data_IF_154133147484
#
_entry.id   IF_154133147484
#
_cell.length_a   1.000
_cell.length_b   1.000
_cell.length_c   1.000
_cell.angle_alpha   90.00
_cell.angle_beta   90.00
_cell.angle_gamma   90.00
#
_symmetry.space_group_name_H-M   'P 1'
#
loop_
_entity.id
_entity.type
_entity.pdbx_description
1 polymer ?
#
# COMPACT_ATOMS: atom_id res chain seq x y z
N UNK A 1 20.81 20.01 -20.40
CA UNK A 1 21.34 18.88 -19.62
C UNK A 1 20.13 18.14 -19.41
N UNK A 2 19.51 17.30 -19.91
CA UNK A 2 18.52 16.58 -20.24
C UNK A 2 18.61 15.99 -19.10
N UNK A 3 17.41 16.01 -17.87
CA UNK A 3 17.32 15.14 -16.93
C UNK A 3 17.53 13.93 -16.85
N UNK A 4 18.25 12.93 -16.94
CA UNK A 4 18.53 11.52 -16.82
C UNK A 4 17.53 11.29 -15.52
N UNK A 5 15.69 10.77 -16.08
CA UNK A 5 14.97 10.10 -14.99
C UNK A 5 15.84 9.02 -14.36
N UNK A 6 15.64 8.89 -13.14
CA UNK A 6 16.37 7.83 -12.42
C UNK A 6 15.86 6.47 -12.42
N UNK A 7 16.61 5.32 -13.12
CA UNK A 7 15.96 3.76 -13.48
C UNK A 7 15.58 3.14 -12.45
N UNK A 8 14.26 2.79 -12.46
CA UNK A 8 13.43 1.90 -11.62
C UNK A 8 13.32 0.87 -12.00
N UNK A 9 12.78 -0.47 -11.16
CA UNK A 9 12.40 -1.73 -11.16
C UNK A 9 11.18 -1.67 -10.30
N UNK A 10 10.84 -3.00 -10.99
CA UNK A 10 9.47 -3.20 -10.15
C UNK A 10 9.30 -4.70 -9.92
N UNK A 11 8.23 -5.09 -9.17
CA UNK A 11 8.20 -6.29 -8.28
C UNK A 11 6.65 -6.23 -7.87
N UNK A 12 5.93 -7.58 -8.69
CA UNK A 12 4.86 -8.18 -8.81
C UNK A 12 4.69 -9.17 -8.11
N UNK A 13 4.43 -9.56 -7.27
CA UNK A 13 3.49 -11.02 -6.37
C UNK A 13 2.21 -10.89 -6.92
N UNK A 14 2.44 -12.46 -7.63
CA UNK A 14 1.07 -12.84 -7.84
C UNK A 14 0.98 -13.81 -7.96
N UNK A 15 -0.59 -14.00 -7.04
CA UNK A 15 -0.99 -15.28 -7.19
C UNK A 15 -2.79 -15.51 -7.41
N UNK A 16 -3.03 -16.43 -8.31
CA UNK A 16 -4.50 -16.61 -8.46
C UNK A 16 -5.10 -15.44 -9.40
N UNK A 17 -4.37 -14.73 -10.25
CA UNK A 17 -4.31 -13.22 -10.30
C UNK A 17 -4.96 -13.26 -12.03
N UNK A 18 -5.70 -14.30 -12.34
CA UNK A 18 -5.85 -14.82 -14.38
C UNK A 18 -7.04 -13.84 -14.54
N UNK A 19 -7.68 -13.10 -13.87
CA UNK A 19 -8.88 -12.41 -14.12
C UNK A 19 -8.41 -10.94 -14.56
N UNK A 20 -7.32 -10.28 -13.90
CA UNK A 20 -6.63 -9.62 -13.80
C UNK A 20 -4.93 -8.93 -14.49
N UNK A 21 -4.54 -9.81 -14.68
CA UNK A 21 -2.78 -9.86 -14.52
C UNK A 21 -2.85 -9.13 -15.74
N UNK A 22 -3.80 -9.69 -17.29
CA UNK A 22 -3.19 -9.05 -18.00
C UNK A 22 -3.54 -7.82 -18.01
N UNK A 23 -4.46 -6.77 -18.07
CA UNK A 23 -4.65 -5.66 -17.77
C UNK A 23 -3.24 -4.90 -17.29
N UNK A 24 -3.33 -5.18 -15.70
CA UNK A 24 -1.66 -4.73 -15.30
C UNK A 24 -0.32 -4.79 -16.21
N UNK A 25 -0.60 -5.79 -16.91
CA UNK A 25 0.87 -5.98 -17.97
C UNK A 25 0.53 -5.13 -18.83
N UNK A 26 -0.73 -5.04 -19.71
CA UNK A 26 -0.78 -3.92 -20.78
C UNK A 26 -1.07 -2.34 -20.37
N UNK A 27 -1.06 -2.30 -19.16
CA UNK A 27 -1.06 -1.03 -18.58
C UNK A 27 0.72 -0.61 -17.96
N UNK A 28 1.82 -1.62 -17.74
CA UNK A 28 2.80 -1.29 -17.54
C UNK A 28 3.98 -0.80 -19.21
N UNK A 29 3.04 -1.64 -20.10
CA UNK A 29 3.97 -1.79 -21.49
C UNK A 29 3.69 -0.89 -22.08
N UNK A 30 2.45 -0.07 -21.76
CA UNK A 30 1.89 1.45 -22.23
C UNK A 30 2.83 2.45 -21.65
N UNK A 31 3.64 2.39 -20.55
CA UNK A 31 4.16 3.43 -20.07
C UNK A 31 5.12 4.15 -21.10
N UNK A 32 5.04 5.67 -20.95
CA UNK A 32 5.93 6.45 -21.31
C UNK A 32 7.45 5.93 -20.71
N UNK A 33 7.97 5.68 -19.70
CA UNK A 33 8.88 5.29 -19.10
C UNK A 33 8.98 3.72 -18.32
N UNK A 34 9.39 3.27 -19.31
CA UNK A 34 9.80 1.49 -19.03
C UNK A 34 10.38 1.47 -18.02
N UNK A 35 10.35 0.40 -16.61
CA UNK A 35 11.04 0.01 -15.74
C UNK A 35 12.30 -0.63 -16.51
N UNK A 36 13.77 -0.65 -15.74
CA UNK A 36 14.82 -1.24 -16.38
C UNK A 36 14.88 -2.86 -15.78
N UNK A 37 13.81 -3.16 -15.54
CA UNK A 37 13.15 -4.30 -15.06
C UNK A 37 11.76 -4.85 -14.56
N UNK A 38 11.13 -5.43 -14.69
CA UNK A 38 9.77 -5.64 -13.89
C UNK A 38 9.70 -7.16 -13.94
N UNK A 39 9.93 -7.58 -12.03
CA UNK A 39 9.87 -9.11 -11.91
C UNK A 39 8.40 -9.62 -11.55
N UNK A 40 7.64 -10.60 -12.13
CA UNK A 40 6.76 -11.04 -11.87
C UNK A 40 6.60 -12.40 -11.12
N UNK A 41 6.59 -12.16 -9.80
CA UNK A 41 6.77 -13.31 -9.10
C UNK A 41 5.31 -13.93 -8.88
N UNK A 42 5.46 -15.53 -9.43
CA UNK A 42 4.35 -16.46 -9.09
C UNK A 42 4.56 -17.29 -7.99
N UNK A 43 3.31 -16.59 -6.72
CA UNK A 43 3.36 -17.43 -5.54
C UNK A 43 2.70 -18.70 -5.67
N UNK A 44 2.84 -19.78 -6.60
CA UNK A 44 2.11 -21.23 -6.91
C UNK A 44 0.72 -20.89 -7.03
N UNK A 45 0.28 -19.78 -8.57
CA UNK A 45 -0.92 -20.41 -8.91
C UNK A 45 -1.47 -21.23 -9.33
N UNK A 46 -2.54 -21.32 -9.33
CA UNK A 46 -3.07 -23.17 -9.93
C UNK A 46 -4.06 -22.57 -11.15
N UNK A 47 -4.73 -21.50 -11.51
CA UNK A 47 -5.38 -21.04 -12.65
C UNK A 47 -4.20 -20.44 -13.42
N UNK A 48 -4.87 -20.10 -15.01
CA UNK A 48 -3.96 -19.41 -15.76
C UNK A 48 -2.99 -18.03 -15.88
N UNK A 49 -2.27 -18.26 -14.67
CA UNK A 49 -1.93 -16.55 -14.71
C UNK A 49 -0.70 -16.82 -14.92
N UNK A 50 0.24 -17.79 -14.95
CA UNK A 50 1.39 -18.18 -15.28
C UNK A 50 1.27 -18.25 -17.16
N UNK A 51 0.63 -18.58 -17.59
CA UNK A 51 0.26 -18.88 -18.99
C UNK A 51 -0.12 -17.57 -19.67
N UNK A 52 -1.13 -16.85 -19.16
CA UNK A 52 -1.30 -15.20 -19.24
C UNK A 52 0.41 -14.36 -19.79
N UNK A 53 0.89 -14.67 -18.51
CA UNK A 53 2.34 -13.59 -18.67
C UNK A 53 3.32 -14.35 -19.28
N UNK A 54 3.46 -15.57 -19.53
CA UNK A 54 4.37 -15.94 -20.46
C UNK A 54 3.91 -15.57 -21.92
N UNK A 55 2.63 -15.09 -22.17
CA UNK A 55 2.68 -14.26 -23.45
C UNK A 55 3.31 -13.24 -23.98
N UNK A 56 3.57 -12.60 -22.85
CA UNK A 56 4.26 -11.27 -23.16
C UNK A 56 5.72 -11.43 -22.65
N UNK A 57 6.70 -12.74 -22.97
CA UNK A 57 8.25 -12.14 -22.10
C UNK A 57 8.72 -12.33 -23.29
N UNK A 58 8.35 -13.10 -24.36
CA UNK A 58 8.74 -13.46 -25.95
C UNK A 58 9.07 -11.32 -26.34
N UNK A 59 7.97 -10.73 -26.07
CA UNK A 59 8.03 -9.04 -27.09
C UNK A 59 8.87 -8.08 -26.26
N UNK A 60 8.68 -8.61 -24.90
CA UNK A 60 9.13 -7.94 -23.81
C UNK A 60 10.21 -8.23 -22.77
N UNK A 61 11.42 -8.58 -22.96
CA UNK A 61 12.45 -9.26 -22.51
C UNK A 61 13.16 -8.38 -21.52
N UNK A 62 12.90 -7.36 -21.19
CA UNK A 62 12.89 -6.53 -19.61
C UNK A 62 11.56 -7.25 -18.46
N UNK A 63 10.68 -7.63 -18.94
CA UNK A 63 9.73 -8.93 -18.00
C UNK A 63 10.61 -10.12 -17.73
N UNK A 64 10.44 -10.21 -16.80
CA UNK A 64 11.01 -11.87 -15.98
C UNK A 64 10.26 -12.50 -15.46
N UNK A 65 9.48 -13.73 -15.78
CA UNK A 65 8.65 -14.63 -14.63
C UNK A 65 9.36 -15.15 -13.49
N UNK A 66 9.03 -15.05 -12.34
CA UNK A 66 9.81 -16.34 -11.39
C UNK A 66 9.21 -16.86 -10.40
N UNK A 67 8.75 -18.19 -11.01
CA UNK A 67 8.06 -19.21 -10.42
C UNK A 67 8.54 -19.83 -8.90
N UNK A 68 7.39 -19.77 -8.04
CA UNK A 68 8.09 -19.92 -6.61
C UNK A 68 6.97 -21.10 -6.72
N UNK A 69 7.36 -22.44 -5.40
CA UNK A 69 6.87 -23.72 -5.52
C UNK A 69 5.75 -23.19 -5.00
N UNK A 70 3.95 -24.27 -4.98
CA UNK A 70 3.19 -24.29 -4.29
C UNK A 70 3.22 -23.98 -2.72
N UNK A 71 2.71 -23.46 -1.98
CA UNK A 71 2.45 -23.49 -0.59
C UNK A 71 1.18 -23.35 -0.34
N UNK A 72 0.89 -24.73 0.68
CA UNK A 72 -0.76 -24.83 0.98
C UNK A 72 -1.13 -23.54 1.94
N UNK A 73 -0.27 -22.50 2.59
CA UNK A 73 -0.77 -21.99 3.88
C UNK A 73 -0.67 -20.28 2.82
N UNK A 74 -2.43 -19.57 3.13
CA UNK A 74 -2.12 -18.82 2.70
C UNK A 74 -2.56 -17.40 3.68
N UNK A 75 -1.16 -16.59 3.77
CA UNK A 75 -1.12 -15.74 4.71
C UNK A 75 -0.01 -14.20 3.81
N UNK A 76 -0.68 -12.75 4.49
CA UNK A 76 0.20 -11.81 4.14
C UNK A 76 1.59 -11.89 3.56
N UNK A 77 1.96 -13.16 4.97
CA UNK A 77 3.63 -12.73 4.75
C UNK A 77 4.44 -13.88 3.07
N UNK A 78 3.31 -14.58 3.00
CA UNK A 78 3.76 -15.02 1.55
C UNK A 78 3.83 -13.81 0.27
N UNK A 79 3.00 -12.59 0.87
CA UNK A 79 3.21 -11.37 -0.64
C UNK A 79 5.01 -11.20 -0.49
N UNK A 80 5.14 -10.83 0.98
CA UNK A 80 6.66 -10.86 1.07
C UNK A 80 7.86 -11.26 0.71
N UNK A 81 7.20 -12.92 1.19
CA UNK A 81 8.39 -13.82 0.28
C UNK A 81 8.39 -13.74 -0.97
N UNK A 82 7.34 -13.73 -1.81
CA UNK A 82 7.22 -13.65 -3.08
C UNK A 82 7.72 -12.20 -3.75
N UNK A 83 7.53 -11.42 -3.00
CA UNK A 83 8.60 -9.48 -3.27
C UNK A 83 10.11 -9.94 -2.98
N UNK A 84 10.71 -10.56 -1.98
CA UNK A 84 12.02 -11.09 -1.33
C UNK A 84 11.99 -11.56 -2.65
N UNK A 85 11.66 -12.49 -3.07
CA UNK A 85 11.98 -13.35 -4.14
C UNK A 85 12.26 -13.05 -5.77
N UNK A 86 11.51 -11.60 -6.06
CA UNK A 86 11.54 -10.82 -7.05
C UNK A 86 12.96 -9.89 -6.66
N UNK A 87 12.83 -9.40 -5.55
CA UNK A 87 13.66 -8.22 -5.18
C UNK A 87 15.41 -8.82 -5.36
N UNK A 88 15.63 -10.20 -5.34
CA UNK A 88 16.58 -10.92 -5.49
C UNK A 88 17.34 -10.62 -6.74
N UNK A 89 16.32 -11.14 -7.65
CA UNK A 89 16.50 -11.02 -9.10
C UNK A 89 17.13 -9.60 -9.65
N UNK A 90 16.89 -8.79 -8.63
CA UNK A 90 16.98 -7.54 -9.44
C UNK A 90 18.31 -6.48 -8.67
N UNK A 91 18.68 -7.26 -7.62
CA UNK A 91 19.48 -6.66 -6.63
C UNK A 91 21.12 -6.03 -7.44
N UNK A 92 21.81 -6.66 -7.84
CA UNK A 92 22.72 -6.15 -9.18
C UNK A 92 22.60 -5.67 -10.34
N UNK A 93 21.42 -4.64 -10.43
CA UNK A 93 20.96 -3.48 -11.44
C UNK A 93 21.33 -2.36 -10.75
N UNK A 94 21.94 -1.62 -11.83
CA UNK A 94 22.09 -0.28 -11.46
C UNK A 94 20.35 0.58 -11.12
N UNK A 95 20.04 0.30 -10.60
CA UNK A 95 18.76 1.33 -10.05
C UNK A 95 18.33 1.90 -9.04
N UNK A 96 17.76 2.93 -8.83
CA UNK A 96 17.68 3.90 -8.35
C UNK A 96 16.35 3.91 -7.46
N UNK A 97 15.02 3.44 -8.39
CA UNK A 97 13.80 3.34 -7.43
C UNK A 97 13.51 1.91 -7.52
N UNK A 98 12.97 0.95 -6.54
CA UNK A 98 12.05 0.02 -6.26
C UNK A 98 10.69 0.24 -5.92
N UNK A 99 9.59 -0.78 -6.93
CA UNK A 99 8.16 -0.79 -6.89
C UNK A 99 7.81 -1.61 -6.44
N UNK A 100 6.96 -1.89 -5.90
CA UNK A 100 5.49 -3.37 -5.52
C UNK A 100 4.28 -2.32 -6.32
N UNK A 101 4.10 -3.52 -7.42
CA UNK A 101 2.54 -3.27 -8.01
C UNK A 101 2.07 -4.17 -8.08
N UNK A 102 1.16 -4.33 -7.17
CA UNK A 102 -0.46 -5.58 -7.48
C UNK A 102 -0.62 -5.96 -8.75
N UNK A 103 -0.79 -7.20 -8.80
CA UNK A 103 -1.12 -8.09 -10.23
C UNK A 103 -2.43 -7.89 -10.73
N UNK A 104 -3.71 -6.65 -9.98
CA UNK A 104 -4.73 -6.36 -10.15
C UNK A 104 -5.11 -4.92 -10.67
N UNK A 105 -3.97 -3.82 -10.82
CA UNK A 105 -4.24 -2.74 -10.85
C UNK A 105 -3.84 -2.50 -12.57
N UNK A 106 -4.50 -0.70 -12.95
CA UNK A 106 -4.36 -0.39 -14.20
C UNK A 106 -3.91 1.13 -14.13
N UNK A 107 -2.75 1.28 -14.80
CA UNK A 107 -1.95 2.69 -14.59
C UNK A 107 -2.51 3.42 -15.82
N UNK A 108 -2.55 4.94 -15.32
CA UNK A 108 -2.53 5.93 -16.77
C UNK A 108 -0.81 5.45 -17.35
N UNK A 109 -0.89 5.99 -18.84
CA UNK A 109 0.69 5.37 -19.43
C UNK A 109 1.70 6.57 -19.01
N UNK A 110 1.68 7.78 -18.17
CA UNK A 110 2.45 8.41 -17.78
C UNK A 110 2.57 8.65 -16.30
N UNK A 111 2.33 7.43 -15.64
CA UNK A 111 1.84 7.46 -14.37
C UNK A 111 3.41 7.23 -13.73
N UNK A 112 4.35 6.33 -13.85
CA UNK A 112 5.62 6.19 -13.66
C UNK A 112 6.35 7.37 -13.91
N UNK A 113 6.22 7.43 -15.12
CA UNK A 113 7.01 9.19 -15.65
C UNK A 113 6.85 10.42 -14.68
N UNK A 114 5.36 10.41 -13.92
CA UNK A 114 4.97 11.47 -13.05
C UNK A 114 5.58 11.37 -12.04
N UNK A 115 6.14 10.11 -11.54
CA UNK A 115 6.48 9.95 -9.75
C UNK A 115 8.04 10.11 -10.16
N UNK A 116 8.21 9.44 -11.16
CA UNK A 116 10.18 9.81 -11.24
C UNK A 116 10.48 10.94 -11.57
N UNK A 117 9.50 11.99 -12.06
CA UNK A 117 9.79 13.55 -11.91
C UNK A 117 9.42 13.68 -10.62
N UNK A 118 8.79 13.62 -9.38
CA UNK A 118 8.58 13.80 -8.61
C UNK A 118 9.53 13.47 -7.32
N UNK A 119 10.31 12.43 -7.23
CA UNK A 119 11.41 11.82 -7.09
C UNK A 119 12.70 12.82 -7.30
N UNK A 120 12.88 13.00 -8.66
CA UNK A 120 14.20 14.17 -8.92
C UNK A 120 13.68 15.65 -8.27
N UNK A 121 12.30 16.09 -8.07
CA UNK A 121 12.38 17.21 -7.12
C UNK A 121 12.86 17.02 -6.22
N UNK A 122 12.73 16.13 -5.41
CA UNK A 122 12.59 15.87 -3.72
C UNK A 122 13.40 14.87 -3.66
N UNK A 123 14.78 15.09 -2.85
CA UNK A 123 15.72 14.08 -2.29
C UNK A 123 14.93 13.61 -1.41
N UNK A 124 14.74 14.33 -0.39
CA UNK A 124 14.10 13.65 0.76
C UNK A 124 13.02 12.34 0.88
N UNK A 125 12.42 12.92 -0.32
CA UNK A 125 11.78 11.66 -0.64
C UNK A 125 11.74 10.23 -0.94
N UNK A 126 11.30 9.71 0.28
CA UNK A 126 11.73 7.85 -0.03
C UNK A 126 11.14 7.60 0.20
N UNK A 127 9.02 7.51 -0.51
CA UNK A 127 8.19 6.91 -0.62
C UNK A 127 6.93 7.51 -1.55
N UNK A 128 6.78 7.03 -2.46
CA UNK A 128 5.62 7.87 -3.01
C UNK A 128 4.81 6.57 -3.97
N UNK A 129 3.15 7.03 -4.16
CA UNK A 129 2.68 6.52 -4.92
C UNK A 129 1.58 7.53 -5.48
N UNK A 130 0.37 7.67 -5.84
CA UNK A 130 -0.83 7.78 -6.28
C UNK A 130 -2.18 7.53 -5.53
N UNK A 131 -3.07 8.39 -5.72
CA UNK A 131 -4.58 7.99 -4.82
C UNK A 131 -5.26 6.20 -5.78
N UNK A 132 -5.71 5.62 -5.02
CA UNK A 132 -6.49 4.65 -6.01
C UNK A 132 -7.98 4.73 -5.91
N UNK A 133 -8.43 4.47 -7.21
CA UNK A 133 -9.79 4.18 -7.37
C UNK A 133 -10.57 2.86 -7.39
N UNK A 134 -11.70 2.71 -6.75
CA UNK A 134 -12.32 1.35 -7.03
C UNK A 134 -13.92 1.95 -7.77
N UNK A 135 -14.33 0.80 -7.87
CA UNK A 135 -16.01 1.35 -8.30
C UNK A 135 -16.91 1.65 -6.86
N UNK A 136 -16.73 2.59 -6.69
CA UNK A 136 -17.75 4.42 -5.58
C UNK A 136 -16.41 4.50 -4.78
N UNK A 137 -15.37 4.01 -4.65
CA UNK A 137 -14.10 4.51 -3.97
C UNK A 137 -13.26 5.61 -4.52
N UNK A 138 -13.01 6.24 -3.72
CA UNK A 138 -11.39 7.04 -3.88
C UNK A 138 -10.95 7.27 -2.65
N UNK A 139 -9.59 7.15 -2.60
CA UNK A 139 -8.58 6.39 -1.15
C UNK A 139 -8.33 8.30 -0.83
N UNK A 140 -8.36 9.23 -1.29
CA UNK A 140 -7.77 10.34 -1.32
C UNK A 140 -9.54 11.29 -0.29
N UNK A 141 -10.55 10.73 -0.55
CA UNK A 141 -12.03 11.58 -0.44
C UNK A 141 -12.53 10.54 0.72
N UNK A 142 -12.31 9.27 0.85
CA UNK A 142 -13.05 8.63 1.23
C UNK A 142 -12.43 7.94 2.78
N UNK A 143 -10.94 8.30 3.14
CA UNK A 143 -10.01 7.52 3.98
C UNK A 143 -9.80 8.77 4.78
N UNK A 144 -8.80 8.87 5.92
CA UNK A 144 -8.80 9.11 7.07
C UNK A 144 -6.81 9.21 6.72
N UNK A 145 -5.97 8.66 5.88
CA UNK A 145 -4.79 8.08 5.82
C UNK A 145 -4.35 9.53 5.56
N UNK A 146 -4.57 10.61 4.71
CA UNK A 146 -3.87 11.66 4.04
C UNK A 146 -2.98 11.63 3.34
N UNK A 147 -2.48 12.82 2.19
CA UNK A 147 -1.13 12.40 1.86
C UNK A 147 0.24 11.70 2.01
N UNK A 148 0.77 11.29 3.20
CA UNK A 148 1.71 10.68 3.94
C UNK A 148 1.42 8.93 3.81
N UNK A 149 0.26 8.69 3.20
CA UNK A 149 -0.29 7.13 3.30
C UNK A 149 0.19 6.65 2.03
N UNK A 150 0.90 5.99 1.45
CA UNK A 150 1.36 5.49 0.36
C UNK A 150 0.55 4.21 0.11
N UNK A 151 -0.36 3.76 -0.94
CA UNK A 151 -1.24 2.92 -1.16
C UNK A 151 -0.50 1.48 -1.11
N UNK A 152 -0.90 0.17 -0.62
CA UNK A 152 0.12 -1.15 -0.62
C UNK A 152 0.30 -1.53 -2.22
N UNK A 153 -0.68 -1.03 -3.03
CA UNK A 153 -0.90 -1.78 -4.33
C UNK A 153 0.08 -1.30 -5.25
N UNK A 154 0.74 -0.01 -4.82
CA UNK A 154 1.20 0.77 -6.44
C UNK A 154 2.30 1.77 -5.60
N UNK A 155 3.55 0.98 -4.56
CA UNK A 155 4.13 1.67 -3.96
C UNK A 155 5.96 1.58 -4.42
N UNK A 156 6.27 3.31 -5.09
CA UNK A 156 7.78 3.68 -5.54
C UNK A 156 8.75 3.89 -4.53
N UNK A 157 9.36 2.95 -3.88
CA UNK A 157 10.61 3.37 -2.88
C UNK A 157 11.44 4.07 -4.11
N UNK A 158 12.29 5.20 -3.27
CA UNK A 158 14.09 5.28 -3.01
C UNK A 158 15.12 4.07 -2.61
N UNK A 159 15.65 3.44 -3.60
CA UNK A 159 16.01 2.28 -3.09
C UNK A 159 17.28 2.28 -1.76
N UNK A 160 17.44 3.35 -1.36
CA UNK A 160 18.30 3.67 0.17
C UNK A 160 17.44 3.73 0.95
N UNK A 161 16.41 4.05 0.63
CA UNK A 161 14.84 4.33 2.06
C UNK A 161 14.57 3.21 2.07
N UNK A 162 14.66 2.02 0.91
CA UNK A 162 13.66 0.84 0.94
C UNK A 162 14.94 -0.31 2.12
N UNK A 163 16.37 0.28 1.94
CA UNK A 163 17.17 -0.63 2.46
C UNK A 163 17.57 -0.03 3.75
N UNK A 164 17.76 1.05 3.72
CA UNK A 164 17.32 1.59 5.33
C UNK A 164 15.98 0.69 6.49
N UNK A 165 15.33 0.92 6.01
CA UNK A 165 13.69 0.52 6.54
C UNK A 165 14.06 -1.33 6.81
N UNK A 166 15.16 -1.59 6.16
CA UNK A 166 14.92 -3.07 5.96
C UNK A 166 13.91 -3.97 5.02
N UNK A 167 13.45 -3.23 3.77
CA UNK A 167 12.51 -3.66 3.26
C UNK A 167 11.33 -4.23 3.64
N UNK A 168 10.38 -4.82 2.90
CA UNK A 168 9.00 -5.50 3.32
C UNK A 168 9.48 -6.84 4.41
N UNK A 169 8.57 -6.43 5.61
CA UNK A 169 8.97 -7.22 6.55
C UNK A 169 7.48 -8.64 6.58
N UNK A 170 8.11 -9.11 6.94
CA UNK A 170 6.57 -10.43 6.97
C UNK A 170 5.90 -10.46 7.89
N UNK A 171 4.47 -10.26 7.62
CA UNK A 171 4.12 -10.56 8.93
C UNK A 171 2.60 -11.31 8.68
N UNK A 172 2.04 -12.28 8.96
CA UNK A 172 0.74 -12.65 9.06
C UNK A 172 -0.12 -12.28 9.71
N UNK A 173 -1.01 -10.96 9.95
CA UNK A 173 -1.84 -10.34 10.49
C UNK A 173 -2.07 -8.97 8.93
N UNK A 174 -1.42 -8.75 7.93
CA UNK A 174 -0.97 -7.85 7.20
C UNK A 174 -0.46 -6.31 7.57
N UNK A 175 -0.87 -5.17 6.58
CA UNK A 175 -0.67 -4.33 7.18
C UNK A 175 1.05 -4.09 6.78
N UNK A 176 1.56 -4.15 6.06
CA UNK A 176 3.09 -4.91 5.47
C UNK A 176 3.67 -3.41 5.04
N UNK A 177 2.88 -2.91 3.87
CA UNK A 177 2.97 -2.23 3.72
C UNK A 177 2.67 -0.87 4.13
N UNK A 178 1.69 -0.24 4.92
CA UNK A 178 1.68 0.17 5.30
C UNK A 178 2.84 0.54 6.82
N UNK A 179 3.17 -0.94 7.36
CA UNK A 179 4.75 -0.81 8.25
C UNK A 179 5.64 -0.24 7.60
N UNK A 180 5.91 -0.07 5.99
CA UNK A 180 7.36 -0.01 5.62
C UNK A 180 6.95 1.47 5.13
N UNK A 181 6.42 2.64 5.31
CA UNK A 181 5.90 3.83 4.75
C UNK A 181 5.76 4.36 6.11
N UNK A 182 5.23 3.80 7.01
CA UNK A 182 5.22 4.75 8.45
C UNK A 182 7.04 4.07 9.02
N UNK A 183 7.34 3.13 8.86
CA UNK A 183 8.51 3.05 9.40
C UNK A 183 9.58 4.23 8.31
N UNK A 184 9.74 4.49 7.38
CA UNK A 184 10.42 5.23 6.54
C UNK A 184 10.27 7.03 6.93
N UNK A 185 8.69 7.53 7.17
CA UNK A 185 8.82 8.30 7.83
C UNK A 185 9.59 8.53 9.27
N UNK A 186 9.36 7.19 10.01
CA UNK A 186 9.93 7.09 11.30
C UNK A 186 11.03 7.64 11.64
N UNK A 187 12.23 7.21 10.13
CA UNK A 187 13.64 7.61 10.23
C UNK A 187 13.63 8.94 9.46
N UNK A 188 12.93 9.71 9.11
CA UNK A 188 12.95 10.92 8.61
C UNK A 188 13.19 11.36 7.24
N UNK A 189 12.42 9.89 6.37
CA UNK A 189 12.32 10.01 4.89
C UNK A 189 10.64 10.49 4.93
N UNK A 190 10.82 11.64 3.23
CA UNK A 190 9.68 12.27 3.56
C UNK A 190 8.25 10.93 2.88
N UNK A 191 7.11 10.82 2.62
CA UNK A 191 6.58 9.76 2.05
C UNK A 191 5.17 10.37 1.24
N UNK A 192 4.88 10.51 0.39
CA UNK A 192 3.76 10.85 -0.82
C UNK A 192 2.83 10.30 -1.30
N UNK A 193 1.21 10.29 -0.89
CA UNK A 193 0.59 9.94 -2.24
C UNK A 193 0.24 11.26 -2.87
N UNK A 194 -0.06 11.37 -4.43
CA UNK A 194 -0.14 12.30 -5.17
C UNK A 194 -1.65 11.83 -5.56
N UNK A 195 -2.37 13.42 -5.73
CA UNK A 195 -3.65 13.17 -6.56
C UNK A 195 -3.95 13.55 -7.65
N UNK A 196 -2.62 13.97 -8.10
CA UNK A 196 -2.33 14.66 -9.88
C UNK A 196 -2.55 13.45 -10.22
N UNK A 197 -2.01 12.64 -9.99
CA UNK A 197 -2.64 10.76 -10.90
C UNK A 197 -3.03 10.19 -10.29
N UNK A 198 -3.85 8.87 -10.59
CA UNK A 198 -4.80 8.19 -9.61
C UNK A 198 -4.26 6.62 -10.36
N UNK A 199 -4.24 5.20 -10.10
CA UNK A 199 -4.65 3.68 -10.49
C UNK A 199 -5.76 3.16 -10.24
N UNK A 200 -6.61 2.33 -10.94
CA UNK A 200 -7.34 1.51 -10.93
C UNK A 200 -7.23 0.54 -10.16
N UNK A 201 -7.98 0.40 -9.42
CA UNK A 201 -7.70 -0.96 -8.70
C UNK A 201 -8.95 -1.84 -8.61
N UNK A 202 -8.57 -2.81 -9.36
CA UNK A 202 -9.82 -3.83 -9.97
C UNK A 202 -10.25 -4.46 -8.80
N UNK A 203 -9.92 -5.23 -8.30
CA UNK A 203 -10.63 -6.04 -6.90
C UNK A 203 -10.60 -5.14 -5.92
N UNK A 204 -12.00 -4.90 -5.53
CA UNK A 204 -12.60 -4.28 -4.54
C UNK A 204 -11.87 -5.06 -3.13
N UNK A 205 -11.75 -3.79 -2.37
CA UNK A 205 -11.20 -4.31 -0.89
C UNK A 205 -12.18 -4.60 0.06
N UNK A 206 -11.14 -5.80 0.74
CA UNK A 206 -12.17 -6.08 1.54
C UNK A 206 -13.76 -6.78 1.80
N UNK A 207 -14.03 -6.99 0.33
CA UNK A 207 -15.00 -7.72 -0.41
C UNK A 207 -14.67 -9.01 -0.87
N UNK A 208 -13.62 -9.33 -0.88
CA UNK A 208 -13.18 -11.00 -1.48
C UNK A 208 -14.14 -12.58 -0.64
N UNK A 209 -14.54 -12.19 0.77
CA UNK A 209 -14.78 -13.43 1.33
C UNK A 209 -15.77 -13.02 2.39
N UNK A 210 -15.87 -12.06 2.61
CA UNK A 210 -16.79 -11.22 4.00
C UNK A 210 -17.67 -10.38 3.80
N UNK A 211 -18.44 -10.29 4.88
CA UNK A 211 -19.84 -9.24 5.13
C UNK A 211 -19.19 -8.01 5.82
N UNK A 212 -19.93 -6.77 5.09
CA UNK A 212 -18.95 -5.34 5.95
C UNK A 212 -18.54 -5.65 6.64
N UNK A 213 -19.60 -6.13 7.84
CA UNK A 213 -19.65 -6.16 9.60
C UNK A 213 -18.32 -7.23 10.13
N UNK A 214 -18.35 -7.89 9.26
CA UNK A 214 -16.93 -8.74 9.77
C UNK A 214 -15.41 -8.37 8.90
N UNK A 215 -15.57 -7.52 8.03
CA UNK A 215 -14.51 -6.71 7.32
C UNK A 215 -14.24 -5.80 8.87
N UNK A 216 -15.21 -5.19 8.82
CA UNK A 216 -14.80 -3.79 9.96
C UNK A 216 -14.34 -3.93 11.42
N UNK A 217 -15.30 -5.24 11.69
CA UNK A 217 -14.46 -5.91 13.25
C UNK A 217 -12.82 -6.30 12.62
N UNK A 218 -12.58 -7.06 11.42
CA UNK A 218 -11.55 -7.40 11.39
C UNK A 218 -10.17 -5.98 11.21
N UNK A 219 -11.00 -4.62 10.91
CA UNK A 219 -10.27 -3.23 10.70
C UNK A 219 -9.83 -2.97 11.95
N UNK A 220 -10.80 -2.90 12.89
CA UNK A 220 -10.50 -2.72 14.71
C UNK A 220 -9.46 -3.46 15.09
N UNK A 221 -9.73 -4.20 15.14
CA UNK A 221 -8.46 -5.72 15.23
C UNK A 221 -7.02 -5.59 14.75
N UNK A 222 -7.53 -5.05 13.65
CA UNK A 222 -5.80 -5.13 12.82
C UNK A 222 -5.50 -3.75 13.10
N UNK A 223 -6.02 -2.50 13.42
CA UNK A 223 -5.72 -0.83 14.12
C UNK A 223 -5.10 -1.73 15.70
N UNK A 224 -5.35 -2.66 16.42
CA UNK A 224 -4.96 -3.02 17.44
C UNK A 224 -3.71 -3.83 17.56
N UNK A 225 -3.47 -4.35 16.51
CA UNK A 225 -2.83 -5.19 16.08
C UNK A 225 -1.14 -4.21 15.52
N UNK A 226 -1.43 -2.98 15.06
CA UNK A 226 -0.73 -2.31 14.33
C UNK A 226 -0.62 -1.26 15.64
N UNK A 227 -0.69 -0.91 16.21
CA UNK A 227 -0.55 -0.54 17.53
C UNK A 227 -1.05 1.16 17.83
N UNK A 228 -2.20 0.90 17.14
CA UNK A 228 -3.34 2.01 17.06
C UNK A 228 -3.87 2.88 18.54
N UNK A 229 -4.05 3.96 18.59
CA UNK A 229 -4.17 4.56 19.66
C UNK A 229 -5.45 4.61 20.23
N UNK A 230 -6.31 4.40 21.06
CA UNK A 230 -7.56 4.02 21.88
C UNK A 230 -8.06 5.29 21.46
N UNK A 231 -7.72 6.47 22.00
CA UNK A 231 -8.72 7.74 21.41
C UNK A 231 -8.53 7.68 20.08
N UNK A 232 -7.82 7.72 19.26
CA UNK A 232 -7.80 7.48 17.22
C UNK A 232 -8.79 6.67 17.30
N UNK A 233 -8.87 5.35 18.09
CA UNK A 233 -9.66 4.55 17.43
C UNK A 233 -11.60 4.93 18.01
N UNK A 234 -11.55 5.46 18.94
CA UNK A 234 -12.98 5.75 19.62
C UNK A 234 -13.21 6.64 18.69
N UNK A 235 -12.42 8.19 17.75
CA UNK A 235 -13.36 8.94 17.39
C UNK A 235 -13.26 8.03 15.66
N UNK A 236 -12.70 6.97 15.04
CA UNK A 236 -13.36 6.39 14.21
C UNK A 236 -14.30 5.65 14.34
N UNK A 237 -14.90 4.88 15.26
CA UNK A 237 -15.69 4.27 15.72
C UNK A 237 -17.19 5.48 15.52
N UNK A 238 -17.06 6.67 15.99
CA UNK A 238 -17.61 7.31 16.03
C UNK A 238 -18.19 8.06 14.90
N UNK A 239 -17.26 8.08 14.06
CA UNK A 239 -17.47 8.63 12.61
C UNK A 239 -17.81 7.47 11.66
N UNK A 240 -17.48 6.26 11.78
CA UNK A 240 -18.23 5.14 11.41
C UNK A 240 -20.13 5.52 11.25
N UNK A 241 -20.43 4.87 12.61
CA UNK A 241 -21.57 4.98 13.02
C UNK A 241 -22.28 6.57 12.17
N UNK A 242 -22.03 6.92 11.48
CA UNK A 242 -22.16 8.30 10.65
C UNK A 242 -22.48 8.30 9.38
N UNK A 243 -21.55 6.91 8.99
CA UNK A 243 -21.70 6.24 7.51
C UNK A 243 -22.88 4.92 7.58
N UNK A 244 -23.30 4.46 6.30
CA UNK A 244 -23.63 3.51 6.08
C UNK A 244 -22.85 2.21 6.22
N UNK A 245 -23.52 0.97 6.79
CA UNK A 245 -24.73 1.00 7.83
C UNK A 245 -24.54 1.26 9.04
N UNK A 246 -25.69 3.01 8.99
CA UNK A 246 -25.32 3.48 10.46
C UNK A 246 -25.60 2.69 11.65
N UNK A 247 -24.43 3.33 12.66
CA UNK A 247 -24.14 2.53 13.93
C UNK A 247 -23.54 1.02 14.10
N UNK A 248 -24.11 0.65 13.34
CA UNK A 248 -23.41 -1.04 13.22
C UNK A 248 -22.39 -1.49 12.42
N UNK A 249 -21.63 -0.42 11.64
CA UNK A 249 -20.08 -0.73 11.44
C UNK A 249 -19.37 0.13 12.46
N UNK A 250 -19.70 0.74 13.09
CA UNK A 250 -19.05 1.76 13.71
C UNK A 250 -19.09 0.64 15.28
N UNK A 251 -19.78 0.09 15.61
CA UNK A 251 -19.98 -0.66 16.76
C UNK A 251 -18.79 -2.06 16.25
N UNK A 252 -19.28 -2.51 15.15
CA UNK A 252 -18.18 -3.91 14.79
C UNK A 252 -16.46 -3.54 14.80
N UNK A 253 -16.50 -2.06 14.61
CA UNK A 253 -14.64 -1.65 13.91
C UNK A 253 -14.54 -1.54 15.78
N UNK A 254 -14.77 -1.24 16.43
CA UNK A 254 -14.53 -1.12 18.26
C UNK A 254 -15.07 -2.48 18.80
N UNK A 255 -15.62 -3.15 18.27
CA UNK A 255 -15.75 -4.77 18.80
C UNK A 255 -14.39 -5.64 18.65
N UNK A 256 -14.01 -4.95 17.27
CA UNK A 256 -13.05 -6.10 16.96
C UNK A 256 -11.52 -5.29 17.75
N UNK A 257 -11.38 -4.02 18.03
CA UNK A 257 -10.21 -3.44 18.44
C UNK A 257 -9.84 -3.94 20.15
N UNK A 258 -10.95 -3.76 20.91
CA UNK A 258 -11.82 -4.36 22.24
C UNK A 258 -11.36 -5.71 22.50
N UNK A 259 -11.61 -6.93 21.27
CA UNK A 259 -11.77 -8.28 21.37
C UNK A 259 -9.78 -8.40 20.77
N UNK A 260 -9.34 -7.57 20.02
CA UNK A 260 -7.93 -7.87 20.11
C UNK A 260 -7.19 -7.44 21.31
N UNK A 261 -6.99 -6.22 22.05
CA UNK A 261 -7.05 -5.80 23.35
C UNK A 261 -7.20 -6.87 23.96
N UNK A 262 -8.65 -7.16 24.33
CA UNK A 262 -8.46 -8.35 25.66
C UNK A 262 -8.04 -9.83 25.53
N UNK A 263 -7.73 -10.19 24.11
CA UNK A 263 -6.68 -11.14 23.71
C UNK A 263 -5.64 -10.82 23.74
N UNK A 264 -5.11 -9.67 23.93
CA UNK A 264 -3.76 -9.13 23.72
C UNK A 264 -2.87 -9.84 22.56
N UNK A 265 -3.52 -9.29 21.32
CA UNK A 265 -3.03 -9.92 20.52
C UNK A 265 -1.50 -9.71 20.31
N UNK A 266 -0.19 -10.36 20.08
CA UNK A 266 0.50 -9.71 19.93
C UNK A 266 1.05 -9.03 18.38
N UNK A 267 1.49 -7.82 18.46
CA UNK A 267 1.79 -6.79 17.89
C UNK A 267 3.17 -6.69 17.40
N UNK A 268 3.22 -6.95 15.64
CA UNK A 268 4.44 -6.94 15.07
C UNK A 268 5.36 -5.82 14.62
N UNK A 269 4.81 -4.73 15.06
CA UNK A 269 5.42 -3.28 15.39
C UNK A 269 6.01 -2.85 16.64
N UNK A 270 7.15 -2.06 16.20
CA UNK A 270 8.04 -2.02 17.15
C UNK A 270 7.51 -0.80 18.16
N UNK A 271 8.07 -0.98 19.61
CA UNK A 271 7.75 0.36 20.70
C UNK A 271 7.99 1.43 20.00
N UNK A 272 9.06 1.79 19.00
CA UNK A 272 9.64 2.84 18.27
C UNK A 272 8.16 3.37 17.24
N UNK A 273 8.04 2.45 16.37
CA UNK A 273 6.83 2.75 15.61
C UNK A 273 5.82 2.73 16.38
N UNK A 274 5.51 2.02 16.94
CA UNK A 274 4.21 2.59 17.65
C UNK A 274 3.65 3.67 18.20
N UNK A 275 4.94 4.17 19.07
CA UNK A 275 4.82 5.64 19.40
C UNK A 275 4.58 6.85 18.76
N UNK A 276 5.44 6.60 17.57
CA UNK A 276 5.71 7.30 16.56
C UNK A 276 4.47 7.38 16.20
N UNK A 277 3.77 6.15 15.74
CA UNK A 277 2.45 6.17 15.12
C UNK A 277 1.34 6.90 16.08
N UNK A 278 1.20 6.50 17.27
CA UNK A 278 -0.23 6.93 18.35
C UNK A 278 0.10 8.54 18.05
N UNK A 279 1.61 9.09 17.80
CA UNK A 279 1.92 10.76 17.73
C UNK A 279 1.01 11.40 16.68
N UNK A 280 1.77 10.59 15.42
CA UNK A 280 0.88 11.07 14.07
C UNK A 280 -0.93 11.03 14.35
N UNK A 281 -1.14 9.81 15.06
CA UNK A 281 -2.29 9.90 15.00
C UNK A 281 -3.28 11.03 15.95
N UNK A 282 -2.61 11.15 16.91
CA UNK A 282 -2.89 12.38 17.80
C UNK A 282 -3.10 13.82 17.33
N UNK A 283 -1.77 14.04 16.98
CA UNK A 283 -1.55 14.93 15.87
C UNK A 283 -3.21 15.21 15.14
N UNK A 284 -2.95 14.39 14.10
CA UNK A 284 -4.10 14.11 13.40
C UNK A 284 -6.01 14.48 13.98
N UNK A 285 -5.97 14.14 15.09
CA UNK A 285 -7.22 14.00 16.07
C UNK A 285 -7.32 15.20 16.40
N UNK A 286 -6.25 16.23 17.05
CA UNK A 286 -6.17 17.46 17.18
C UNK A 286 -6.47 18.56 15.89
N UNK A 287 -5.88 18.22 14.94
CA UNK A 287 -6.36 18.78 13.82
C UNK A 287 -7.71 19.19 13.32
N UNK A 288 -8.18 18.03 13.71
CA UNK A 288 -9.91 17.79 13.18
C UNK A 288 -10.90 17.95 14.10
N UNK A 289 -10.30 17.94 15.29
CA UNK A 289 -11.35 18.51 16.61
C UNK A 289 -10.98 20.55 16.04
N UNK A 290 -9.85 20.63 16.36
CA UNK A 290 -9.58 22.59 15.94
C UNK A 290 -10.33 22.56 14.63
N UNK A 291 -10.43 21.64 13.44
CA UNK A 291 -10.95 22.54 11.98
C UNK A 291 -12.73 22.34 12.44
N UNK A 292 -13.05 21.31 13.37
CA UNK A 292 -14.72 20.78 13.74
C UNK A 292 -14.93 22.55 14.49
N UNK A 293 -14.22 22.96 15.39
CA UNK A 293 -14.61 24.04 16.47
C UNK A 293 -13.95 25.29 15.78
N UNK A 294 -13.51 25.27 14.54
CA UNK A 294 -13.81 26.68 13.49
C UNK A 294 -14.42 26.75 12.46
N UNK A 295 -15.54 25.83 12.40
CA UNK A 295 -16.23 25.70 11.58
C UNK A 295 -15.89 25.56 10.12
N UNK A 296 -14.64 24.89 9.80
CA UNK A 296 -13.78 25.05 8.76
C UNK A 296 -13.55 23.23 7.99
N UNK A 297 -13.89 23.09 6.94
CA UNK A 297 -13.91 21.60 6.31
C UNK A 297 -12.25 20.83 6.36
N UNK A 298 -12.61 19.82 6.93
CA UNK A 298 -11.34 19.59 7.41
C UNK A 298 -11.18 18.40 5.51
N UNK A 299 -9.76 18.69 5.14
CA UNK A 299 -9.45 18.14 4.30
C UNK A 299 -8.01 17.19 4.74
N UNK A 300 -8.68 15.90 4.86
CA UNK A 300 -7.27 14.79 5.61
C UNK A 300 -6.41 14.72 4.68
N UNK A 301 -6.40 14.71 3.23
CA UNK A 301 -5.42 14.64 2.70
C UNK A 301 -4.62 15.79 2.36
N UNK A 302 -4.84 17.44 2.70
CA UNK A 302 -4.56 18.65 2.59
C UNK A 302 -3.45 18.32 3.97
N UNK A 303 -4.26 18.04 4.77
CA UNK A 303 -3.35 18.56 6.36
C UNK A 303 -2.01 17.87 6.77
N UNK A 304 -1.16 18.90 6.51
CA UNK A 304 0.33 18.09 6.74
C UNK A 304 0.59 18.31 8.06
N UNK A 305 1.04 16.91 8.83
CA UNK A 305 1.83 17.43 10.06
C UNK A 305 2.76 17.88 9.64
N UNK A 306 2.94 18.83 10.56
CA UNK A 306 4.63 19.83 10.92
C UNK A 306 5.25 19.05 12.22
#
# INVERSE_FOLDING_TARGET
>A
MGDSLMPYVLVTPARNEAAFIEKTIQSVIRQTLLPARWVIVNDGSTDSTVALVCQYLHDHPWIMLVDLPVRKDRHFAAKVYAFNAGQEKVKDLDYQLIGNLDADVSLDADHFEFLLREFSKDPDLGVAGTVFKEHGYSSDTDSFEGKSHVPGQCQLFRRRCFEEIGGYRPNKGGGIDWMAVATARMIGWKTRSFREKSFFHHRKLGTAERGVLASSFSYGAKDYYLGGHPLWELFRVAWRMSKRPYVVDGIALGLGYLWAFLRRVERPVSRDLMQFHRKEQMQKLKAILGSLIRFRRFDSFQSTLK
#
